data_IF_191861326307
#
_entry.id   IF_191861326307
#
_cell.length_a   1.000
_cell.length_b   1.000
_cell.length_c   1.000
_cell.angle_alpha   90.00
_cell.angle_beta   90.00
_cell.angle_gamma   90.00
#
_symmetry.space_group_name_H-M   'P 1'
#
loop_
_entity.id
_entity.type
_entity.pdbx_description
1 polymer ?
#
# COMPACT_ATOMS: atom_id res chain seq x y z
N UNK A 1 11.01 26.72 63.12
CA UNK A 1 10.50 27.20 61.89
C UNK A 1 11.20 25.95 60.83
N UNK A 2 10.27 25.41 60.89
CA UNK A 2 10.35 24.16 59.63
C UNK A 2 9.83 24.68 57.89
N UNK A 3 10.76 24.66 56.95
CA UNK A 3 11.18 24.99 55.70
C UNK A 3 10.38 23.90 55.01
N UNK A 4 8.80 23.68 54.89
CA UNK A 4 8.46 23.01 53.60
C UNK A 4 9.05 22.85 52.60
N UNK A 5 9.88 22.39 51.48
CA UNK A 5 9.99 21.95 50.72
C UNK A 5 8.75 21.73 49.76
N UNK A 6 7.83 22.30 48.96
CA UNK A 6 7.31 22.23 47.87
C UNK A 6 8.09 21.42 46.64
N UNK A 7 8.41 20.41 46.45
CA UNK A 7 9.08 19.90 45.14
C UNK A 7 7.78 19.47 44.21
N UNK A 8 7.38 20.15 43.35
CA UNK A 8 6.75 20.51 42.02
C UNK A 8 7.10 19.57 41.11
N UNK A 9 6.53 18.47 41.10
CA UNK A 9 6.96 17.75 39.79
C UNK A 9 6.47 17.76 39.26
N UNK A 10 6.48 18.22 37.91
CA UNK A 10 6.20 18.91 36.35
C UNK A 10 6.44 17.51 35.98
N UNK A 11 5.06 16.54 35.96
CA UNK A 11 4.77 15.71 35.02
C UNK A 11 5.01 16.27 33.56
N UNK A 12 5.98 15.92 32.86
CA UNK A 12 6.38 15.97 31.43
C UNK A 12 5.18 14.80 30.64
N UNK A 13 3.81 15.20 30.45
CA UNK A 13 3.10 14.31 29.75
C UNK A 13 3.98 14.21 28.39
N UNK A 14 5.01 13.46 28.01
CA UNK A 14 5.35 13.13 26.47
C UNK A 14 4.37 12.54 25.91
N UNK A 15 3.39 13.26 25.11
CA UNK A 15 2.18 13.11 24.15
C UNK A 15 3.07 12.40 23.08
N UNK A 16 3.51 11.86 23.14
CA UNK A 16 4.29 10.45 21.98
C UNK A 16 3.16 10.60 20.91
N UNK A 17 3.10 11.74 19.98
CA UNK A 17 2.85 11.93 18.57
C UNK A 17 3.47 11.05 17.41
N UNK A 18 2.47 9.48 17.41
CA UNK A 18 3.03 8.72 16.88
C UNK A 18 2.82 9.39 15.28
N UNK A 19 4.57 9.80 15.04
CA UNK A 19 4.53 10.33 13.84
C UNK A 19 4.01 9.07 12.60
N UNK A 20 2.53 9.57 12.58
CA UNK A 20 1.84 8.79 11.33
C UNK A 20 3.09 9.03 9.75
N UNK A 21 3.62 7.65 9.74
CA UNK A 21 4.40 7.19 8.96
C UNK A 21 3.73 7.50 7.77
N UNK A 22 4.27 8.44 6.44
CA UNK A 22 3.78 8.76 5.31
C UNK A 22 3.90 7.28 4.27
N UNK A 23 2.72 7.04 3.99
CA UNK A 23 2.58 5.97 2.43
C UNK A 23 3.44 6.87 1.55
N UNK A 24 4.46 5.68 1.00
CA UNK A 24 5.01 5.78 0.08
C UNK A 24 4.37 4.76 -1.21
N UNK A 25 3.69 5.13 -1.92
CA UNK A 25 3.62 4.15 -3.54
C UNK A 25 4.74 4.59 -4.60
N UNK A 26 5.13 3.89 -5.26
CA UNK A 26 5.76 3.51 -5.79
C UNK A 26 5.37 3.04 -7.44
N UNK A 27 5.68 3.71 -8.23
CA UNK A 27 5.38 4.06 -9.59
C UNK A 27 6.34 3.11 -10.58
N UNK A 28 7.76 2.60 -9.72
CA UNK A 28 8.77 2.65 -10.61
C UNK A 28 8.63 1.13 -9.83
N UNK A 29 8.35 -0.05 -10.97
CA UNK A 29 7.94 -1.51 -10.59
C UNK A 29 10.16 -2.18 -10.13
N UNK A 30 11.07 -1.94 -10.15
CA UNK A 30 12.31 -2.64 -10.20
C UNK A 30 12.63 -2.04 -8.50
N UNK A 31 12.01 -0.68 -8.63
CA UNK A 31 12.23 0.01 -6.93
C UNK A 31 11.60 -1.02 -6.23
N UNK A 32 10.68 -1.00 -6.21
CA UNK A 32 9.48 -1.78 -5.68
C UNK A 32 9.62 -2.89 -5.59
N UNK A 33 10.18 -3.88 -6.38
CA UNK A 33 11.41 -5.27 -6.27
C UNK A 33 12.01 -5.24 -5.21
N UNK A 34 13.08 -4.69 -5.46
CA UNK A 34 14.46 -4.16 -4.66
C UNK A 34 13.21 -3.64 -3.32
N UNK A 35 12.88 -3.19 -2.74
CA UNK A 35 12.28 -2.93 -1.36
C UNK A 35 11.75 -4.36 -0.48
N UNK A 36 10.74 -4.62 -1.86
CA UNK A 36 10.11 -6.03 -1.65
C UNK A 36 11.21 -7.42 -0.91
N UNK A 37 11.90 -7.33 -1.88
CA UNK A 37 13.29 -8.77 -1.94
C UNK A 37 14.05 -8.04 -0.72
N UNK A 38 14.20 -7.10 -0.25
CA UNK A 38 15.28 -6.30 0.91
C UNK A 38 14.31 -6.43 1.77
N UNK A 39 13.07 -6.37 2.22
CA UNK A 39 12.44 -6.45 3.70
C UNK A 39 11.52 -7.63 3.86
N UNK A 40 11.30 -8.39 2.80
CA UNK A 40 10.50 -9.87 2.44
C UNK A 40 8.88 -9.62 2.54
N UNK A 41 8.96 -8.27 2.38
CA UNK A 41 7.53 -7.59 2.36
C UNK A 41 6.63 -8.11 0.80
N UNK A 42 5.52 -9.08 0.49
CA UNK A 42 5.15 -8.50 -0.82
C UNK A 42 4.72 -7.00 -1.27
N UNK A 43 4.88 -7.44 -2.66
CA UNK A 43 4.21 -5.75 -3.37
C UNK A 43 2.54 -6.00 -3.36
N UNK A 44 2.16 -4.92 -3.31
CA UNK A 44 0.39 -4.43 -3.03
C UNK A 44 0.27 -3.92 -4.37
N UNK A 45 0.57 -4.40 -5.59
CA UNK A 45 0.08 -3.60 -7.18
C UNK A 45 -1.92 -2.98 -6.94
N UNK A 46 -2.16 -1.94 -6.91
CA UNK A 46 -3.14 -1.19 -7.23
C UNK A 46 -3.20 -0.53 -8.47
N UNK A 47 -4.03 -1.45 -9.07
CA UNK A 47 -4.35 -1.05 -10.38
C UNK A 47 -5.60 -0.16 -10.29
N UNK A 48 -5.38 0.48 -11.12
CA UNK A 48 -6.48 2.37 -10.80
C UNK A 48 -6.17 2.96 -12.01
N UNK A 49 -7.45 3.87 -12.19
CA UNK A 49 -7.74 4.94 -13.46
C UNK A 49 -8.02 5.94 -12.14
N UNK A 50 -7.33 6.46 -11.84
CA UNK A 50 -7.08 7.88 -10.66
C UNK A 50 -7.95 9.33 -11.26
N UNK A 51 -8.27 9.13 -12.74
CA UNK A 51 -8.76 10.16 -12.97
C UNK A 51 -9.92 10.20 -13.61
N UNK A 52 -10.34 9.07 -13.73
CA UNK A 52 -11.90 8.49 -14.04
C UNK A 52 -12.68 7.68 -13.13
N UNK A 53 -12.21 6.46 -12.70
CA UNK A 53 -12.25 5.20 -12.06
C UNK A 53 -12.87 5.47 -10.83
N UNK A 54 -14.24 5.49 -10.77
CA UNK A 54 -15.35 6.62 -9.45
C UNK A 54 -15.21 5.27 -8.29
N UNK A 55 -15.10 4.11 -8.59
CA UNK A 55 -14.77 2.76 -7.30
C UNK A 55 -13.55 3.14 -7.19
N UNK A 56 -12.22 2.99 -7.89
CA UNK A 56 -10.96 3.88 -6.91
C UNK A 56 -10.88 5.00 -6.10
N UNK A 57 -11.44 6.16 -6.76
CA UNK A 57 -11.31 7.09 -5.91
C UNK A 57 -11.99 6.58 -4.29
N UNK A 58 -13.39 6.04 -4.42
CA UNK A 58 -13.80 5.68 -3.32
C UNK A 58 -13.16 4.75 -2.35
N UNK A 59 -12.28 3.91 -2.86
CA UNK A 59 -11.46 2.90 -1.86
C UNK A 59 -10.31 3.54 -1.51
N UNK A 60 -9.88 4.52 -2.62
CA UNK A 60 -8.64 6.07 -1.78
C UNK A 60 -9.14 6.41 -0.61
N UNK A 61 -10.53 7.12 -0.61
CA UNK A 61 -11.28 8.20 0.32
C UNK A 61 -11.38 7.17 1.64
N UNK A 62 -11.85 5.90 1.53
CA UNK A 62 -12.30 5.23 2.69
C UNK A 62 -11.73 4.62 2.93
N UNK A 63 -10.41 3.91 2.36
CA UNK A 63 -9.44 3.02 2.87
C UNK A 63 -7.98 3.17 2.93
N UNK A 64 -7.44 4.02 1.65
CA UNK A 64 -6.37 3.88 1.64
C UNK A 64 -5.29 5.27 2.17
N UNK A 65 -6.33 6.21 2.47
CA UNK A 65 -6.35 7.84 3.07
C UNK A 65 -6.39 7.26 4.70
N UNK A 66 -6.72 6.42 5.32
CA UNK A 66 -7.13 6.66 6.52
C UNK A 66 -5.70 5.78 7.33
N UNK A 67 -5.52 6.33 8.78
CA UNK A 67 -4.32 6.10 9.57
C UNK A 67 -4.69 4.61 9.48
N UNK A 68 -5.05 3.62 10.28
CA UNK A 68 -5.34 2.36 9.99
C UNK A 68 -5.30 1.35 8.90
N UNK A 69 -5.13 2.19 8.12
CA UNK A 69 -4.28 1.68 6.51
C UNK A 69 -3.06 2.04 6.65
N UNK A 70 -2.61 2.70 7.30
CA UNK A 70 -1.62 3.49 6.47
C UNK A 70 -0.22 2.57 7.73
N UNK A 71 -0.68 2.31 8.90
CA UNK A 71 -0.60 1.67 9.99
C UNK A 71 -0.40 0.56 9.64
N UNK A 72 -0.82 -0.55 8.76
CA UNK A 72 -1.06 -1.79 8.07
C UNK A 72 -0.13 -2.40 7.21
N UNK A 73 -0.08 -0.97 5.83
CA UNK A 73 0.04 -1.19 4.81
C UNK A 73 1.89 -0.92 5.11
N UNK A 74 2.12 -0.13 5.51
CA UNK A 74 3.77 -0.27 6.33
C UNK A 74 4.51 -0.91 6.90
N UNK A 75 3.38 -2.23 7.60
CA UNK A 75 3.73 -3.46 8.25
C UNK A 75 4.20 -5.07 7.28
N UNK A 76 2.80 -4.61 6.47
CA UNK A 76 2.28 -5.57 5.38
C UNK A 76 2.97 -5.99 4.01
N UNK A 77 3.08 -4.96 3.41
CA UNK A 77 3.30 -4.50 2.24
C UNK A 77 4.26 -3.50 1.70
N UNK A 78 4.70 -3.68 0.26
CA UNK A 78 4.90 -2.60 -0.58
C UNK A 78 4.18 -2.09 -1.62
N UNK A 79 3.70 -0.97 -1.61
CA UNK A 79 2.81 -0.48 -1.93
C UNK A 79 3.23 0.13 -3.36
N UNK A 80 2.87 0.11 -4.45
CA UNK A 80 3.03 0.40 -5.76
C UNK A 80 1.38 0.60 -6.58
N UNK A 81 1.22 1.90 -7.47
CA UNK A 81 -0.01 2.49 -8.27
C UNK A 81 0.93 2.00 -9.45
N UNK A 82 -0.36 1.99 -10.12
CA UNK A 82 -0.23 1.07 -11.56
C UNK A 82 -1.61 1.36 -12.07
N UNK A 83 -0.92 2.87 -12.34
CA UNK A 83 -2.22 4.30 -12.81
C UNK A 83 -2.93 3.63 -14.59
N UNK A 84 -3.65 3.77 -14.85
CA UNK A 84 -4.24 3.74 -16.16
C UNK A 84 -5.32 5.64 -16.46
N UNK A 85 -4.60 6.24 -16.52
CA UNK A 85 -5.45 7.77 -16.49
C UNK A 85 -5.57 8.07 -18.13
N UNK A 86 -6.93 8.63 -17.97
CA UNK A 86 -7.30 9.34 -19.72
C UNK A 86 -6.84 10.54 -19.81
N UNK A 87 -6.63 11.42 -18.85
CA UNK A 87 -6.82 12.85 -19.03
C UNK A 87 -5.14 13.09 -18.50
N UNK A 88 -4.59 12.46 -17.53
CA UNK A 88 -3.41 13.22 -16.88
C UNK A 88 -2.12 12.22 -17.56
N UNK A 89 -1.30 12.97 -17.99
CA UNK A 89 -0.28 12.60 -19.14
C UNK A 89 0.40 11.72 -17.78
N UNK A 90 1.08 10.45 -18.25
CA UNK A 90 2.02 9.72 -17.60
C UNK A 90 3.26 9.25 -18.80
N UNK A 91 4.43 8.94 -17.84
CA UNK A 91 5.58 8.90 -19.19
C UNK A 91 5.17 7.08 -19.67
N UNK A 92 5.73 7.31 -21.42
CA UNK A 92 5.59 5.59 -22.23
C UNK A 92 5.93 4.89 -21.60
N UNK A 93 6.94 5.02 -20.54
CA UNK A 93 7.53 3.54 -19.90
C UNK A 93 6.75 3.26 -18.70
N UNK A 94 5.73 4.33 -18.18
CA UNK A 94 4.90 3.79 -17.14
C UNK A 94 3.70 3.01 -18.02
N UNK A 95 3.54 4.12 -18.48
CA UNK A 95 2.49 3.35 -19.87
C UNK A 95 2.58 1.77 -20.30
N UNK A 96 3.54 1.68 -20.57
CA UNK A 96 4.33 -0.03 -21.59
C UNK A 96 4.22 -0.62 -19.84
N UNK A 97 4.84 -0.18 -18.84
CA UNK A 97 5.11 -0.99 -17.53
C UNK A 97 3.54 -1.48 -17.05
N UNK A 98 2.81 -0.75 -17.11
CA UNK A 98 1.14 -0.77 -16.47
C UNK A 98 0.61 -1.89 -17.37
N UNK A 99 0.68 -1.50 -18.39
CA UNK A 99 0.19 -2.58 -19.38
C UNK A 99 0.55 -3.93 -19.35
N UNK A 100 1.63 -3.75 -19.50
CA UNK A 100 2.38 -5.60 -19.56
C UNK A 100 1.87 -6.18 -18.06
N UNK A 101 1.87 -5.09 -17.13
CA UNK A 101 1.45 -6.21 -15.58
C UNK A 101 0.25 -6.25 -15.46
N UNK A 102 -0.67 -5.49 -16.17
CA UNK A 102 -2.46 -5.64 -16.05
C UNK A 102 -2.30 -6.31 -17.11
N UNK A 103 -1.93 -6.71 -18.31
CA UNK A 103 -2.18 -8.55 -19.24
C UNK A 103 -1.90 -9.39 -18.33
N UNK A 104 -0.72 -9.51 -17.63
CA UNK A 104 0.18 -10.79 -16.69
C UNK A 104 -0.83 -10.99 -15.88
N UNK A 105 -1.72 -10.09 -15.29
CA UNK A 105 -2.33 -10.27 -14.17
C UNK A 105 -3.63 -10.57 -14.48
N UNK A 106 -3.99 -10.21 -15.91
CA UNK A 106 -5.68 -10.49 -16.16
C UNK A 106 -6.42 -9.61 -15.48
N UNK A 107 -5.87 -8.43 -15.41
CA UNK A 107 -6.99 -7.27 -14.97
C UNK A 107 -8.09 -7.04 -15.87
N UNK A 108 -9.42 -7.08 -15.60
CA UNK A 108 -10.37 -6.75 -16.17
C UNK A 108 -11.21 -5.74 -16.08
N UNK A 109 -11.00 -5.35 -14.63
CA UNK A 109 -11.94 -4.13 -14.01
C UNK A 109 -10.96 -3.08 -13.13
N UNK A 110 -11.49 -1.96 -12.70
CA UNK A 110 -11.05 -1.29 -11.45
C UNK A 110 -11.59 -1.27 -10.43
N UNK A 111 -11.15 -0.72 -9.13
CA UNK A 111 -9.99 -0.74 -9.03
C UNK A 111 -9.96 -2.48 -8.61
N UNK A 112 -8.25 -2.81 -8.66
CA UNK A 112 -7.82 -4.48 -8.54
C UNK A 112 -6.90 -4.08 -7.68
N UNK A 113 -6.50 -4.79 -6.45
CA UNK A 113 -5.38 -5.07 -6.18
C UNK A 113 -5.07 -6.43 -5.77
N UNK A 114 -3.57 -6.43 -6.60
CA UNK A 114 -3.16 -8.35 -6.26
C UNK A 114 -1.39 -7.96 -5.52
N UNK A 115 -1.54 -9.13 -4.75
CA UNK A 115 -0.45 -9.53 -3.70
C UNK A 115 0.46 -10.07 -4.68
N UNK A 116 1.57 -9.61 -4.11
CA UNK A 116 2.22 -10.89 -5.33
C UNK A 116 3.84 -10.52 -4.46
N UNK A 117 4.30 -12.16 -4.43
CA UNK A 117 5.93 -11.96 -3.79
C UNK A 117 6.88 -12.63 -5.39
N UNK A 118 7.59 -11.10 -5.11
CA UNK A 118 9.06 -11.29 -6.18
C UNK A 118 9.60 -12.48 -6.22
N UNK A 119 9.71 -13.29 -7.13
CA UNK A 119 10.95 -14.08 -7.02
C UNK A 119 12.07 -13.53 -8.65
N UNK A 120 13.44 -13.38 -7.46
CA UNK A 120 14.32 -12.93 -8.65
C UNK A 120 15.64 -13.86 -8.66
N UNK A 121 15.43 -14.86 -10.13
CA UNK A 121 16.33 -15.55 -10.19
C UNK A 121 17.41 -15.91 -11.40
N UNK A 122 18.64 -15.60 -11.87
CA UNK A 122 19.67 -15.22 -12.36
C UNK A 122 18.98 -13.78 -13.32
N UNK A 123 19.01 -12.90 -12.93
CA UNK A 123 18.33 -11.81 -13.48
C UNK A 123 16.81 -11.81 -13.43
N UNK A 124 16.18 -12.69 -13.82
CA UNK A 124 14.54 -12.89 -14.72
C UNK A 124 13.85 -12.68 -13.09
N UNK A 125 13.04 -11.63 -12.83
CA UNK A 125 11.58 -11.19 -12.01
C UNK A 125 10.45 -12.25 -12.69
N UNK A 126 9.98 -13.15 -11.22
CA UNK A 126 8.57 -13.87 -11.76
C UNK A 126 8.01 -13.39 -10.74
N UNK A 127 6.72 -13.74 -10.46
CA UNK A 127 6.03 -13.34 -9.80
C UNK A 127 4.81 -14.53 -9.13
N UNK A 128 5.39 -14.77 -8.08
CA UNK A 128 3.97 -15.58 -7.52
C UNK A 128 3.16 -14.78 -6.53
N UNK A 129 1.76 -15.10 -7.40
CA UNK A 129 0.24 -15.02 -6.62
C UNK A 129 -0.22 -15.20 -5.51
N UNK A 130 -0.62 -14.30 -4.78
CA UNK A 130 -0.78 -14.57 -3.51
C UNK A 130 -2.63 -14.88 -3.66
N UNK A 131 -2.86 -13.71 -4.48
CA UNK A 131 -4.27 -13.48 -4.46
C UNK A 131 -4.76 -12.11 -4.73
N UNK A 132 -5.85 -11.71 -5.02
CA UNK A 132 -6.51 -10.22 -5.68
C UNK A 132 -7.95 -9.85 -4.41
N UNK A 133 -7.91 -8.57 -4.52
CA UNK A 133 -9.18 -8.36 -3.96
C UNK A 133 -9.66 -6.83 -4.79
N UNK A 134 -10.80 -6.51 -4.88
CA UNK A 134 -11.28 -5.24 -5.35
C UNK A 134 -12.07 -4.42 -3.95
N UNK A 135 -12.52 -3.65 -4.36
CA UNK A 135 -13.28 -2.65 -3.07
C UNK A 135 -14.02 -3.36 -2.36
N UNK A 136 -14.16 -3.33 -1.05
CA UNK A 136 -15.12 -4.09 -0.24
C UNK A 136 -15.53 -2.93 0.86
N UNK A 137 -16.49 -2.92 0.72
CA UNK A 137 -17.06 -1.55 2.00
C UNK A 137 -17.25 -1.84 2.84
N UNK A 138 -17.02 -1.49 4.13
CA UNK A 138 -16.75 -0.91 5.50
C UNK A 138 -15.61 -0.51 6.24
N UNK A 139 -14.96 0.22 5.04
CA UNK A 139 -13.73 1.09 5.45
C UNK A 139 -12.34 -0.21 5.73
N UNK A 140 -11.36 0.68 6.78
CA UNK A 140 -9.94 -0.06 6.57
C UNK A 140 -10.19 -1.58 7.43
N UNK A 141 -10.76 -1.59 8.61
CA UNK A 141 -11.01 -2.37 8.93
C UNK A 141 -11.09 -3.94 8.06
N UNK A 142 -12.67 -3.44 7.56
CA UNK A 142 -12.97 -4.91 6.75
C UNK A 142 -12.51 -4.95 5.05
N UNK A 143 -11.57 -3.85 4.31
CA UNK A 143 -10.54 -4.00 3.90
C UNK A 143 -9.76 -4.89 4.03
N UNK A 144 -8.70 -4.63 5.17
CA UNK A 144 -7.62 -5.30 5.60
C UNK A 144 -7.79 -6.72 6.20
N UNK A 145 -8.95 -6.80 6.69
CA UNK A 145 -9.17 -8.22 6.83
C UNK A 145 -9.52 -9.54 5.67
N UNK A 146 -10.30 -8.82 4.72
CA UNK A 146 -9.51 -9.58 3.35
C UNK A 146 -8.19 -9.30 2.71
N UNK A 147 -7.31 -8.78 2.72
CA UNK A 147 -6.04 -8.74 2.32
C UNK A 147 -5.28 -9.53 3.31
N UNK A 148 -5.09 -9.69 5.06
CA UNK A 148 -5.02 -10.58 5.58
C UNK A 148 -5.18 -11.52 5.72
N UNK A 149 -6.70 -12.64 4.86
CA UNK A 149 -6.65 -13.85 4.51
C UNK A 149 -5.77 -14.52 3.12
N UNK A 150 -5.41 -13.24 2.34
CA UNK A 150 -4.41 -13.78 1.13
C UNK A 150 -3.38 -13.71 1.24
N UNK A 151 -2.69 -12.62 2.57
CA UNK A 151 -1.64 -12.63 2.61
C UNK A 151 -0.60 -14.16 3.86
N UNK A 152 -1.96 -14.60 4.72
CA UNK A 152 -2.02 -15.93 5.29
C UNK A 152 -1.47 -17.08 4.16
N UNK A 153 -1.90 -16.91 3.57
CA UNK A 153 -2.36 -18.40 2.13
C UNK A 153 -0.62 -18.51 1.72
N UNK A 154 0.28 -18.16 2.42
CA UNK A 154 2.27 -18.46 2.27
C UNK A 154 2.26 -19.55 2.50
#
# INVERSE_FOLDING_TARGET
>A
MKKLLIILIVALSLNGFAQQKELVWHTDLNKAINISVKTEKPLFFFFTGSDWCGWCKRLVKEVFVKPEFATWAAKNVVLVELDFPRRTPISEDLKKQNRELGQMFGVRGYPTVWFVTPQVTAGKVNFNKLGSQGYVAGGPKAWTAGANKILKTK
#
